data_IF_190941140390
#
_entry.id   IF_190941140390
#
_cell.length_a   1.000
_cell.length_b   1.000
_cell.length_c   1.000
_cell.angle_alpha   90.00
_cell.angle_beta   90.00
_cell.angle_gamma   90.00
#
_symmetry.space_group_name_H-M   'P 1'
#
loop_
_entity.id
_entity.type
_entity.pdbx_description
1 polymer ?
#
# COMPACT_ATOMS: atom_id res chain seq x y z
N UNK A 1 8.50 9.93 13.99
CA UNK A 1 8.52 8.99 12.91
C UNK A 1 9.64 8.72 12.42
N UNK A 2 10.03 7.52 12.64
CA UNK A 2 10.73 6.45 12.38
C UNK A 2 10.41 5.87 10.86
N UNK A 3 11.07 6.59 9.34
CA UNK A 3 10.87 6.34 8.37
C UNK A 3 11.96 5.35 7.77
N UNK A 4 11.19 4.81 7.37
CA UNK A 4 11.58 3.33 6.32
C UNK A 4 12.16 3.19 5.43
N UNK A 5 13.52 2.44 5.83
CA UNK A 5 14.91 2.74 4.69
C UNK A 5 14.51 1.66 3.50
N UNK A 6 14.54 2.18 2.36
CA UNK A 6 14.22 1.51 1.24
C UNK A 6 16.18 1.50 0.76
N UNK A 7 16.72 -0.24 1.10
CA UNK A 7 17.90 -0.28 0.70
C UNK A 7 18.09 -1.15 -0.85
N UNK A 8 18.94 -0.90 -1.60
CA UNK A 8 19.28 -2.27 -2.41
C UNK A 8 18.45 -3.38 -2.27
N UNK A 9 17.92 -4.25 -2.56
CA UNK A 9 17.69 -5.75 -2.80
C UNK A 9 19.15 -6.13 -3.21
N UNK A 10 20.12 -7.51 -1.82
CA UNK A 10 21.16 -8.02 -1.96
C UNK A 10 20.71 -8.62 -3.57
N UNK A 11 21.87 -9.12 -4.01
CA UNK A 11 22.09 -9.93 -5.10
C UNK A 11 21.00 -9.92 -6.21
N UNK A 12 20.54 -8.46 -6.29
CA UNK A 12 20.02 -7.98 -7.55
C UNK A 12 20.71 -6.97 -8.52
N UNK A 13 21.53 -7.73 -9.01
CA UNK A 13 22.59 -6.64 -10.41
C UNK A 13 22.15 -5.82 -11.44
N UNK A 14 22.67 -4.82 -11.71
CA UNK A 14 22.31 -3.99 -12.92
C UNK A 14 22.60 -4.53 -14.19
N UNK A 15 23.59 -5.32 -14.08
CA UNK A 15 24.26 -6.15 -15.63
C UNK A 15 23.68 -7.73 -15.75
N UNK A 16 23.60 -8.15 -16.66
CA UNK A 16 23.68 -9.44 -17.36
C UNK A 16 22.20 -9.91 -16.78
N UNK A 17 21.87 -10.73 -16.18
CA UNK A 17 20.86 -11.74 -15.66
C UNK A 17 19.49 -10.73 -15.60
N UNK A 18 19.39 -9.96 -14.32
CA UNK A 18 18.95 -8.83 -13.86
C UNK A 18 18.38 -7.80 -14.78
N UNK A 19 19.03 -7.78 -15.38
CA UNK A 19 18.42 -6.23 -16.28
C UNK A 19 17.72 -7.27 -17.56
N UNK A 20 17.77 -8.32 -17.90
CA UNK A 20 17.40 -9.24 -18.96
C UNK A 20 15.78 -9.50 -18.42
N UNK A 21 15.77 -9.66 -17.35
CA UNK A 21 14.42 -10.14 -16.23
C UNK A 21 13.68 -8.77 -16.66
N UNK A 22 14.38 -7.01 -16.14
CA UNK A 22 13.49 -5.92 -15.62
C UNK A 22 13.00 -5.61 -17.23
N UNK A 23 14.22 -6.05 -18.37
CA UNK A 23 14.03 -5.16 -20.08
C UNK A 23 12.47 -6.52 -20.46
N UNK A 24 12.43 -8.11 -19.79
CA UNK A 24 11.27 -8.78 -20.46
C UNK A 24 10.03 -8.29 -19.46
N UNK A 25 9.94 -8.02 -18.49
CA UNK A 25 8.95 -7.62 -17.62
C UNK A 25 9.02 -5.87 -17.97
N UNK A 26 8.99 -5.49 -18.80
CA UNK A 26 8.80 -3.80 -18.96
C UNK A 26 8.09 -4.32 -20.35
N UNK A 27 8.26 -5.11 -21.34
CA UNK A 27 7.49 -5.46 -22.52
C UNK A 27 6.21 -6.20 -21.84
N UNK A 28 6.60 -7.17 -21.08
CA UNK A 28 5.38 -7.51 -20.36
C UNK A 28 4.22 -6.62 -19.65
N UNK A 29 4.47 -6.15 -19.23
CA UNK A 29 3.78 -5.28 -18.01
C UNK A 29 3.70 -4.16 -19.23
N UNK A 30 3.85 -3.65 -20.62
CA UNK A 30 3.23 -2.92 -21.41
C UNK A 30 2.27 -3.22 -22.35
N UNK A 31 2.11 -4.36 -21.82
CA UNK A 31 1.21 -5.29 -22.75
C UNK A 31 -0.03 -5.59 -21.73
N UNK A 32 -0.15 -4.91 -20.49
CA UNK A 32 -1.15 -5.18 -19.23
C UNK A 32 -1.63 -3.62 -19.09
N UNK A 33 -1.01 -2.57 -20.26
CA UNK A 33 -1.41 -1.36 -20.20
C UNK A 33 -0.48 -0.19 -19.16
N UNK A 34 0.60 -0.87 -18.31
CA UNK A 34 1.66 -0.17 -17.94
C UNK A 34 2.52 0.76 -18.80
N UNK A 35 3.14 1.30 -18.28
CA UNK A 35 4.01 2.36 -18.89
C UNK A 35 5.35 2.57 -17.58
N UNK A 36 5.93 1.41 -18.45
CA UNK A 36 7.66 1.51 -17.37
C UNK A 36 8.35 2.12 -17.68
N UNK A 37 9.08 2.76 -16.73
CA UNK A 37 10.23 4.28 -16.96
C UNK A 37 11.60 3.27 -16.32
N UNK A 38 12.67 3.43 -17.18
CA UNK A 38 13.96 2.58 -16.86
C UNK A 38 14.44 4.37 -16.03
N UNK A 39 15.36 4.24 -14.89
CA UNK A 39 16.55 5.05 -14.29
C UNK A 39 15.43 5.98 -13.59
N UNK A 40 14.16 6.00 -13.19
CA UNK A 40 13.54 6.86 -12.92
C UNK A 40 13.73 7.38 -11.12
N UNK A 41 14.15 8.72 -11.78
CA UNK A 41 14.28 8.88 -9.85
C UNK A 41 12.93 9.05 -8.96
N UNK A 42 13.65 8.42 -8.35
CA UNK A 42 12.59 8.30 -6.90
C UNK A 42 12.17 9.45 -6.18
N UNK A 43 13.42 10.45 -6.13
CA UNK A 43 12.83 11.89 -5.61
C UNK A 43 12.01 12.48 -5.76
N UNK A 44 10.98 12.01 -7.29
CA UNK A 44 9.74 12.55 -7.48
C UNK A 44 8.94 12.17 -6.79
N UNK A 45 8.83 10.78 -6.29
CA UNK A 45 7.85 9.88 -6.04
C UNK A 45 7.84 10.16 -4.31
N UNK A 46 8.86 11.23 -3.67
CA UNK A 46 8.55 10.92 -2.23
C UNK A 46 8.22 12.67 -1.75
N UNK A 47 7.78 12.35 -0.78
CA UNK A 47 7.51 13.66 0.05
C UNK A 47 8.93 14.70 0.72
N UNK A 48 10.16 13.52 1.08
CA UNK A 48 11.07 14.66 1.20
C UNK A 48 11.91 15.10 -0.64
N UNK A 49 11.40 14.51 -1.30
CA UNK A 49 12.14 14.59 -2.57
C UNK A 49 13.53 14.84 -2.41
N UNK A 50 13.69 13.50 -1.84
CA UNK A 50 15.21 12.62 -2.10
C UNK A 50 14.93 11.19 -2.44
N UNK A 51 16.19 10.72 -3.28
CA UNK A 51 16.03 9.14 -3.13
C UNK A 51 16.74 9.40 -4.97
N UNK A 52 17.74 8.42 -5.09
CA UNK A 52 18.08 7.78 -5.95
C UNK A 52 17.41 6.88 -7.05
N UNK A 53 17.57 6.61 -8.38
CA UNK A 53 16.63 6.27 -9.22
C UNK A 53 16.29 4.79 -8.80
N UNK A 54 15.28 4.10 -9.18
CA UNK A 54 14.80 2.71 -9.92
C UNK A 54 14.96 2.40 -10.73
N UNK A 55 15.93 1.09 -10.93
CA UNK A 55 15.99 0.44 -12.26
C UNK A 55 14.79 0.06 -12.79
N UNK A 56 13.65 0.35 -12.73
CA UNK A 56 12.38 0.40 -13.30
C UNK A 56 11.38 0.49 -12.39
N UNK A 57 10.62 1.39 -12.56
CA UNK A 57 9.52 2.04 -12.50
C UNK A 57 8.19 1.42 -13.12
N UNK A 58 6.91 1.82 -12.33
CA UNK A 58 5.72 1.20 -13.25
C UNK A 58 4.71 1.81 -11.88
N UNK A 59 4.05 2.67 -12.68
CA UNK A 59 2.52 3.03 -11.83
C UNK A 59 1.28 2.28 -12.24
N UNK A 60 0.76 1.99 -11.06
CA UNK A 60 -0.53 1.13 -11.00
C UNK A 60 -1.78 1.83 -10.65
N UNK A 61 -2.48 2.49 -11.70
CA UNK A 61 -3.72 3.28 -11.24
C UNK A 61 -4.78 2.34 -10.89
N UNK A 62 -4.89 1.12 -10.95
CA UNK A 62 -6.30 0.07 -10.41
C UNK A 62 -5.56 -1.09 -9.86
N UNK A 63 -6.30 -1.36 -8.52
CA UNK A 63 -6.35 -2.71 -8.42
C UNK A 63 -5.72 -3.76 -8.82
N UNK A 64 -6.13 -3.96 -9.93
CA UNK A 64 -6.25 -4.78 -10.69
C UNK A 64 -4.96 -5.26 -11.93
N UNK A 65 -4.36 -3.84 -12.37
CA UNK A 65 -3.21 -3.83 -12.35
C UNK A 65 -1.86 -4.19 -11.18
N UNK A 66 -2.19 -3.41 -10.74
CA UNK A 66 -0.87 -3.43 -9.06
C UNK A 66 -1.03 -4.95 -9.57
N UNK A 67 -1.94 -5.80 -9.10
CA UNK A 67 -2.03 -7.33 -9.20
C UNK A 67 -1.20 -8.00 -9.78
N UNK A 68 -1.98 -7.33 -10.75
CA UNK A 68 -0.79 -8.25 -12.35
C UNK A 68 0.29 -7.44 -12.86
N UNK A 69 0.72 -6.56 -11.97
CA UNK A 69 2.18 -5.99 -11.95
C UNK A 69 2.80 -7.15 -11.04
N UNK A 70 2.28 -7.16 -9.76
CA UNK A 70 3.37 -8.19 -8.82
C UNK A 70 3.05 -9.60 -8.88
N UNK A 71 2.31 -10.31 -9.65
CA UNK A 71 2.02 -11.60 -10.48
C UNK A 71 3.31 -11.60 -11.33
N UNK A 72 2.74 -10.81 -12.25
CA UNK A 72 4.51 -10.79 -13.12
C UNK A 72 5.61 -10.92 -12.48
N UNK A 73 6.03 -10.20 -11.69
CA UNK A 73 7.51 -9.66 -10.94
C UNK A 73 7.76 -11.15 -10.51
N UNK A 74 6.34 -11.46 -9.84
CA UNK A 74 7.15 -12.77 -8.87
C UNK A 74 6.88 -13.90 -9.80
N UNK A 75 6.57 -14.06 -11.02
CA UNK A 75 6.55 -15.05 -12.70
C UNK A 75 8.19 -15.03 -12.76
N UNK A 76 9.08 -14.19 -13.02
CA UNK A 76 9.78 -13.74 -13.26
C UNK A 76 10.93 -13.77 -12.62
N UNK A 77 10.63 -13.59 -10.95
CA UNK A 77 12.12 -13.56 -10.18
C UNK A 77 12.36 -12.36 -9.81
N UNK A 78 11.54 -11.00 -10.49
CA UNK A 78 12.02 -9.84 -10.37
C UNK A 78 11.78 -9.31 -9.03
N UNK A 79 12.63 -8.66 -8.12
CA UNK A 79 12.19 -8.14 -6.62
C UNK A 79 11.80 -6.87 -6.91
N UNK A 80 10.50 -6.51 -6.34
CA UNK A 80 9.83 -5.52 -6.48
C UNK A 80 9.84 -4.66 -4.82
N UNK A 81 9.32 -3.34 -4.84
CA UNK A 81 8.78 -2.59 -4.07
C UNK A 81 7.70 -1.65 -4.54
N UNK A 82 6.67 -2.04 -3.70
CA UNK A 82 5.98 -0.59 -3.51
C UNK A 82 5.69 0.07 -2.86
N UNK A 83 5.57 1.51 -3.80
CA UNK A 83 5.65 2.52 -2.81
C UNK A 83 4.03 3.21 -2.91
N UNK A 84 3.74 4.28 -1.85
CA UNK A 84 2.77 4.84 -1.93
C UNK A 84 2.74 6.23 -1.83
N UNK A 85 2.64 6.86 -0.92
CA UNK A 85 2.60 8.46 -1.31
C UNK A 85 3.71 8.79 -1.16
N UNK A 86 4.73 8.20 -0.95
CA UNK A 86 6.24 8.43 0.09
C UNK A 86 6.56 9.23 0.88
N UNK A 87 5.76 9.51 1.92
CA UNK A 87 5.61 9.97 3.16
C UNK A 87 6.11 9.82 4.24
N UNK A 88 6.57 8.49 4.42
CA UNK A 88 7.53 7.77 5.32
C UNK A 88 8.19 6.74 4.69
N UNK A 89 9.16 6.86 3.97
CA UNK A 89 10.50 6.41 3.46
C UNK A 89 11.45 7.24 2.83
N UNK A 90 12.99 6.89 3.47
CA UNK A 90 13.97 7.35 3.14
C UNK A 90 14.66 6.72 1.94
N UNK A 91 14.81 6.62 0.84
CA UNK A 91 15.59 6.19 -0.04
C UNK A 91 16.99 6.87 -0.61
N UNK A 92 17.87 5.83 -0.25
CA UNK A 92 19.23 5.99 -0.52
C UNK A 92 19.60 6.86 -1.96
N UNK A 93 21.04 7.68 -2.35
CA UNK A 93 21.40 7.85 -3.48
C UNK A 93 21.67 6.63 -4.61
N UNK A 94 22.00 6.00 -4.29
CA UNK A 94 22.20 4.52 -5.32
C UNK A 94 20.49 3.91 -5.71
N UNK A 95 19.55 4.54 -4.93
CA UNK A 95 18.34 4.10 -5.91
C UNK A 95 17.65 2.76 -5.24
N UNK A 96 17.06 2.31 -5.71
CA UNK A 96 16.21 0.66 -5.47
C UNK A 96 16.61 -0.11 -6.98
N UNK A 97 17.46 -1.52 -6.08
CA UNK A 97 17.52 -2.08 -7.10
C UNK A 97 15.94 -3.04 -7.65
N UNK A 98 16.19 -3.63 -8.57
CA UNK A 98 14.74 -4.36 -9.28
C UNK A 98 13.57 -2.98 -9.59
N UNK A 99 12.11 -3.03 -9.55
CA UNK A 99 11.18 -3.01 -9.92
C UNK A 99 10.26 -2.09 -8.82
N UNK A 100 9.88 -0.89 -8.87
CA UNK A 100 9.55 -0.24 -7.71
C UNK A 100 7.85 0.34 -8.90
N UNK A 101 6.90 -0.17 -8.01
CA UNK A 101 5.45 -0.25 -8.33
C UNK A 101 5.05 1.13 -7.59
N UNK A 102 4.76 2.24 -8.26
CA UNK A 102 4.19 3.33 -7.90
C UNK A 102 2.11 2.88 -7.06
N UNK A 103 2.06 2.79 -6.14
CA UNK A 103 0.57 2.28 -6.29
C UNK A 103 -0.29 4.13 -6.02
N UNK A 104 -1.40 4.24 -7.25
CA UNK A 104 -1.99 4.94 -7.57
C UNK A 104 -3.41 4.86 -7.58
N UNK A 105 -4.18 3.72 -6.87
CA UNK A 105 -5.07 3.17 -6.36
C UNK A 105 -6.20 3.66 -5.66
N UNK A 106 -7.00 4.64 -6.14
CA UNK A 106 -7.16 5.85 -4.84
C UNK A 106 -8.98 5.75 -5.10
N UNK A 107 -9.80 4.70 -5.40
CA UNK A 107 -11.15 4.56 -5.49
C UNK A 107 -11.40 4.43 -3.96
N UNK A 108 -12.41 5.27 -3.45
CA UNK A 108 -13.15 5.07 -2.17
C UNK A 108 -14.48 5.41 -2.52
N UNK A 109 -15.45 4.60 -1.76
CA UNK A 109 -16.71 4.20 -1.91
C UNK A 109 -17.26 3.82 -0.33
N UNK A 110 -18.70 3.99 -0.73
CA UNK A 110 -19.22 3.30 0.92
C UNK A 110 -20.25 2.30 -0.01
N UNK A 111 -20.20 1.28 0.58
CA UNK A 111 -21.09 -0.19 -0.01
C UNK A 111 -20.82 -1.22 0.75
N UNK A 112 -21.97 -2.15 0.27
CA UNK A 112 -21.36 -3.61 0.93
C UNK A 112 -19.85 -4.18 1.02
N UNK A 113 -19.25 -4.94 1.68
CA UNK A 113 -18.14 -5.88 1.59
C UNK A 113 -18.33 -6.89 0.53
N UNK A 114 -16.82 -6.64 -0.33
CA UNK A 114 -17.18 -7.75 -1.35
C UNK A 114 -17.46 -9.36 -0.74
N UNK A 115 -17.54 -10.00 -1.74
CA UNK A 115 -18.12 -11.64 -0.98
C UNK A 115 -16.87 -12.09 -0.44
N UNK A 116 -16.96 -12.53 0.23
CA UNK A 116 -15.67 -13.44 1.34
C UNK A 116 -14.74 -12.23 2.37
N UNK A 117 -15.52 -11.20 2.63
CA UNK A 117 -14.74 -10.57 3.22
C UNK A 117 -15.32 -10.58 4.07
N UNK A 118 -14.73 -10.38 5.76
CA UNK A 118 -15.12 -10.48 6.89
C UNK A 118 -16.03 -9.02 7.10
N UNK A 119 -17.21 -8.64 8.13
CA UNK A 119 -17.51 -7.45 8.32
C UNK A 119 -18.97 -7.77 8.83
N UNK A 120 -18.93 -6.31 9.18
CA UNK A 120 -20.89 -6.88 9.72
C UNK A 120 -21.72 -6.82 8.67
N UNK A 121 -22.54 -8.18 8.98
CA UNK A 121 -23.39 -8.29 7.67
C UNK A 121 -24.67 -6.94 8.24
N UNK A 122 -25.28 -6.28 6.78
CA UNK A 122 -25.94 -5.37 6.74
C UNK A 122 -25.63 -4.13 7.28
N UNK A 123 -24.44 -3.35 7.39
CA UNK A 123 -24.00 -2.41 7.28
C UNK A 123 -22.72 -2.32 5.95
N UNK A 124 -23.46 -1.48 5.87
CA UNK A 124 -22.57 -0.09 4.61
C UNK A 124 -21.33 -0.44 5.09
N UNK A 125 -20.06 -0.46 4.43
CA UNK A 125 -18.82 -0.19 5.01
C UNK A 125 -18.15 0.91 3.78
N UNK A 126 -17.17 1.57 4.74
CA UNK A 126 -16.26 2.28 4.27
C UNK A 126 -15.10 1.62 3.31
N UNK A 127 -15.06 1.51 2.10
CA UNK A 127 -13.98 0.57 1.58
C UNK A 127 -13.11 1.59 0.42
N UNK A 128 -11.67 1.70 0.69
CA UNK A 128 -10.56 2.17 0.29
C UNK A 128 -9.49 1.51 -0.46
N UNK A 129 -9.36 1.85 -1.57
CA UNK A 129 -7.86 1.43 -1.87
C UNK A 129 -6.87 1.55 -1.45
N UNK A 130 -5.50 0.77 -1.24
CA UNK A 130 -4.54 0.87 -0.85
C UNK A 130 -3.54 2.39 -1.55
N UNK A 131 -3.75 3.18 -2.51
CA UNK A 131 -2.89 4.24 -2.44
C UNK A 131 -3.65 5.35 -2.23
N UNK A 132 -4.98 5.16 -2.01
CA UNK A 132 -5.45 6.71 -1.56
C UNK A 132 -5.19 7.07 -0.31
N UNK A 133 -4.80 8.18 -0.10
CA UNK A 133 -4.47 9.11 0.89
C UNK A 133 -5.20 8.67 1.87
N UNK A 134 -4.20 8.60 3.24
CA UNK A 134 -5.45 8.48 4.45
C UNK A 134 -6.15 9.66 4.79
N UNK A 135 -5.56 10.40 4.86
CA UNK A 135 -6.11 11.98 5.03
C UNK A 135 -7.52 12.48 4.29
N UNK A 136 -7.42 12.14 2.67
CA UNK A 136 -8.42 12.41 2.03
C UNK A 136 -9.47 11.46 2.36
N UNK A 137 -9.14 10.17 2.91
CA UNK A 137 -10.20 9.01 3.08
C UNK A 137 -11.18 9.49 4.42
N UNK A 138 -10.07 10.29 5.53
CA UNK A 138 -10.75 10.53 6.73
C UNK A 138 -12.20 12.16 6.49
N UNK A 139 -11.66 12.86 5.47
CA UNK A 139 -12.16 14.16 5.04
C UNK A 139 -13.58 13.44 3.97
N UNK A 140 -13.00 12.70 3.58
CA UNK A 140 -14.46 12.03 2.43
C UNK A 140 -15.46 11.48 3.47
N UNK A 141 -15.11 10.87 4.62
CA UNK A 141 -15.95 10.19 5.54
C UNK A 141 -16.72 10.83 6.65
N UNK A 142 -16.00 12.62 6.62
CA UNK A 142 -16.52 13.19 7.69
C UNK A 142 -17.49 13.66 6.74
N UNK A 143 -17.22 13.77 5.45
CA UNK A 143 -18.22 14.64 4.32
C UNK A 143 -19.76 13.70 3.94
N UNK A 144 -19.21 12.42 4.20
CA UNK A 144 -20.44 11.40 4.23
C UNK A 144 -21.12 11.26 5.74
N UNK A 145 -20.83 11.88 6.55
CA UNK A 145 -21.28 11.95 7.83
C UNK A 145 -21.22 11.06 8.57
N UNK A 146 -19.64 10.29 8.54
CA UNK A 146 -19.59 9.12 9.49
C UNK A 146 -18.19 9.28 10.27
N UNK A 147 -18.46 8.81 11.64
CA UNK A 147 -17.46 9.11 12.44
C UNK A 147 -16.51 7.59 12.76
N UNK A 148 -15.03 8.19 12.98
CA UNK A 148 -14.03 7.14 13.75
C UNK A 148 -12.82 7.09 12.67
N UNK A 149 -12.63 7.99 11.23
CA UNK A 149 -11.21 8.79 11.02
C UNK A 149 -11.15 9.92 11.34
N UNK A 150 -11.79 10.86 11.86
CA UNK A 150 -11.65 11.73 12.33
C UNK A 150 -9.68 12.43 12.56
N UNK A 151 -9.63 11.37 13.65
CA UNK A 151 -7.78 11.56 13.66
C UNK A 151 -6.64 11.42 12.72
N UNK A 152 -7.34 11.29 11.84
CA UNK A 152 -6.94 10.59 10.50
C UNK A 152 -6.49 12.02 9.53
N UNK A 153 -6.76 12.57 9.78
CA UNK A 153 -7.18 14.12 8.67
C UNK A 153 -5.81 14.62 8.86
N UNK A 154 -4.88 14.40 9.38
CA UNK A 154 -3.41 14.98 9.62
C UNK A 154 -2.31 14.23 9.06
N UNK A 155 -2.96 13.04 9.20
CA UNK A 155 -2.04 11.97 9.41
C UNK A 155 -1.59 11.56 7.83
N UNK A 156 -0.02 11.75 7.42
CA UNK A 156 0.11 11.89 5.64
C UNK A 156 0.18 9.93 5.40
N UNK A 157 0.24 9.66 4.29
CA UNK A 157 0.23 8.36 3.70
C UNK A 157 -0.99 7.69 3.04
N UNK A 158 -0.77 6.42 2.50
CA UNK A 158 -2.03 5.76 1.94
C UNK A 158 -2.46 4.81 2.62
N UNK A 159 -3.37 4.60 2.39
CA UNK A 159 -4.51 3.53 3.28
C UNK A 159 -3.25 2.15 3.42
N UNK A 160 -3.18 1.84 2.65
CA UNK A 160 -1.99 0.25 2.50
C UNK A 160 -1.11 0.45 3.29
N UNK A 161 0.12 2.12 3.24
CA UNK A 161 1.02 2.35 4.47
C UNK A 161 0.76 2.25 5.71
N UNK A 162 -0.21 2.53 5.83
CA UNK A 162 -1.16 2.84 7.27
C UNK A 162 -1.40 1.63 7.90
N UNK A 163 -2.06 0.95 7.44
CA UNK A 163 -2.68 -1.07 7.55
C UNK A 163 -1.33 -1.13 7.88
N UNK A 164 -0.67 -1.27 7.32
CA UNK A 164 0.60 -2.04 7.22
C UNK A 164 1.68 -1.62 9.09
N UNK A 165 1.36 -0.42 8.90
CA UNK A 165 2.21 0.52 9.79
C UNK A 165 1.21 0.75 11.02
N UNK A 166 0.18 0.09 11.18
CA UNK A 166 -0.74 0.37 12.35
C UNK A 166 -0.70 1.81 12.28
N UNK A 167 -0.66 2.77 11.65
CA UNK A 167 -0.56 4.22 11.77
C UNK A 167 -1.86 4.75 12.54
N UNK A 168 -1.31 5.61 13.52
CA UNK A 168 -2.32 6.57 14.83
C UNK A 168 -1.86 7.90 14.79
N UNK A 169 -2.79 8.35 15.55
CA UNK A 169 -2.34 9.86 16.34
C UNK A 169 -3.64 10.19 17.03
N UNK A 170 -3.61 11.26 17.74
CA UNK A 170 -4.70 11.31 18.56
C UNK A 170 -5.10 10.37 19.96
N UNK A 171 -4.42 9.59 20.05
CA UNK A 171 -5.07 8.08 21.03
C UNK A 171 -5.85 7.28 20.41
N UNK A 172 -5.76 7.32 18.81
CA UNK A 172 -6.73 6.51 17.81
C UNK A 172 -5.44 6.04 16.65
N UNK A 173 -5.75 4.50 16.56
CA UNK A 173 -4.82 4.39 15.42
C UNK A 173 -5.84 3.15 14.11
N UNK A 174 -5.72 2.72 13.26
CA UNK A 174 -6.21 1.40 12.01
C UNK A 174 -7.08 0.40 12.27
N UNK A 175 -6.37 -0.17 13.67
CA UNK A 175 -6.62 -0.80 14.22
C UNK A 175 -8.18 -1.01 14.61
N UNK A 176 -8.75 0.14 15.51
CA UNK A 176 -10.05 0.66 15.94
C UNK A 176 -11.03 0.87 14.99
N UNK A 177 -10.64 0.90 13.80
CA UNK A 177 -11.86 0.94 12.82
C UNK A 177 -11.32 0.28 11.41
N UNK A 178 -10.52 -0.55 11.24
CA UNK A 178 -9.99 -1.67 9.59
C UNK A 178 -11.16 -3.06 10.18
N UNK A 179 -12.13 -3.56 9.59
CA UNK A 179 -12.70 -4.23 9.48
C UNK A 179 -12.32 -5.52 8.56
N UNK A 180 -11.23 -4.84 7.76
CA UNK A 180 -10.72 -6.10 6.64
C UNK A 180 -9.28 -5.14 5.50
N UNK A 181 -8.54 -6.04 5.58
CA UNK A 181 -7.32 -5.49 4.57
C UNK A 181 -7.35 -6.75 3.54
N UNK A 182 -7.61 -6.86 1.82
CA UNK A 182 -7.38 -7.33 1.13
C UNK A 182 -6.06 -7.80 0.81
N UNK A 183 -4.93 -8.60 1.43
CA UNK A 183 -3.66 -8.74 0.82
C UNK A 183 -3.27 -9.64 -0.15
N UNK A 184 -2.55 -9.43 -0.92
CA UNK A 184 -1.78 -10.11 -2.30
C UNK A 184 -0.69 -10.79 -1.58
N UNK A 185 -0.52 -11.52 -1.41
CA UNK A 185 0.59 -12.70 -1.72
C UNK A 185 1.28 -13.15 -2.90
N UNK A 186 1.85 -12.45 -3.74
CA UNK A 186 2.23 -12.43 -5.02
C UNK A 186 2.81 -14.17 -5.07
N UNK A 187 1.99 -14.83 -6.06
CA UNK A 187 1.90 -16.61 -6.34
C UNK A 187 1.42 -17.20 -5.66
N UNK A 188 1.03 -16.77 -4.50
CA UNK A 188 -0.10 -17.25 -3.06
C UNK A 188 -1.64 -16.58 -3.28
N UNK A 189 -1.79 -15.49 -4.23
CA UNK A 189 -3.04 -15.25 -4.60
C UNK A 189 -3.76 -13.98 -3.27
N UNK A 190 -4.98 -13.68 -3.02
CA UNK A 190 -5.55 -12.90 -2.48
C UNK A 190 -6.06 -13.94 -1.19
N UNK A 191 -6.04 -12.83 0.19
CA UNK A 191 -6.03 -13.66 1.73
C UNK A 191 -7.13 -12.37 2.19
N UNK A 192 -8.42 -11.88 2.60
CA UNK A 192 -8.68 -11.24 3.89
C UNK A 192 -8.39 -11.40 5.21
N UNK A 193 -7.71 -10.34 5.42
CA UNK A 193 -7.31 -10.53 7.01
C UNK A 193 -7.99 -8.76 8.26
N UNK A 194 -8.50 -9.92 8.72
CA UNK A 194 -9.60 -8.90 9.94
C UNK A 194 -7.95 -8.48 10.46
N UNK A 195 -8.76 -7.28 11.49
CA UNK A 195 -7.66 -6.38 12.65
C UNK A 195 -6.91 -7.05 13.27
N UNK A 196 -7.54 -8.24 13.81
CA UNK A 196 -7.33 -9.20 15.04
C UNK A 196 -6.01 -10.30 14.00
N UNK A 197 -6.16 -10.62 13.08
CA UNK A 197 -5.47 -11.67 12.22
C UNK A 197 -4.12 -10.89 12.02
N UNK A 198 -4.07 -9.32 11.62
CA UNK A 198 -3.19 -8.38 11.58
C UNK A 198 -2.27 -8.27 12.73
N UNK A 199 -2.38 -9.10 13.91
CA UNK A 199 -1.95 -8.70 15.17
C UNK A 199 -1.06 -7.54 15.77
N UNK A 200 -2.21 -6.29 15.37
CA UNK A 200 -1.40 -4.65 15.49
C UNK A 200 -1.04 -4.77 17.07
N UNK A 201 0.13 -4.31 17.21
CA UNK A 201 0.95 -3.35 18.14
C UNK A 201 1.43 -1.72 17.75
N UNK A 202 1.72 -1.09 18.66
CA UNK A 202 2.39 0.34 18.56
C UNK A 202 2.93 0.07 17.21
N UNK A 203 2.45 0.81 16.24
CA UNK A 203 3.62 1.23 14.77
C UNK A 203 4.00 -0.21 13.58
N UNK A 204 3.46 -1.47 14.31
CA UNK A 204 3.46 -2.72 13.80
C UNK A 204 2.27 -3.38 13.07
N UNK A 205 2.67 -4.13 12.74
CA UNK A 205 1.36 -5.20 12.41
C UNK A 205 1.86 -6.42 11.85
N UNK A 206 1.27 -7.93 11.72
CA UNK A 206 1.39 -9.14 10.94
C UNK A 206 2.35 -8.80 9.49
N UNK A 207 1.71 -8.00 8.84
CA UNK A 207 2.24 -7.60 7.29
C UNK A 207 3.65 -6.96 7.22
N UNK A 208 3.73 -5.99 8.24
CA UNK A 208 4.84 -5.22 8.68
C UNK A 208 6.05 -6.43 9.14
N UNK A 209 5.81 -7.32 10.15
CA UNK A 209 7.11 -8.53 10.31
C UNK A 209 7.35 -9.25 9.33
N UNK A 210 6.40 -9.12 8.77
CA UNK A 210 6.44 -10.48 7.29
C UNK A 210 7.49 -9.87 6.50
N UNK A 211 7.09 -8.41 5.95
CA UNK A 211 8.00 -7.60 5.20
C UNK A 211 9.44 -7.60 5.93
N UNK A 212 9.90 -7.06 6.84
CA UNK A 212 11.29 -7.33 8.04
C UNK A 212 11.96 -8.74 7.66
N UNK A 213 10.83 -9.55 7.07
CA UNK A 213 11.57 -11.01 7.33
C UNK A 213 12.72 -11.17 6.55
N UNK A 214 13.62 -12.22 6.92
CA UNK A 214 14.99 -12.33 5.64
C UNK A 214 14.56 -12.38 4.34
N UNK A 215 15.06 -12.40 3.11
CA UNK A 215 15.00 -12.36 1.94
C UNK A 215 14.46 -14.22 2.06
N UNK A 216 14.17 -14.80 1.22
CA UNK A 216 13.26 -16.13 0.79
C UNK A 216 12.21 -16.45 2.28
N UNK A 217 12.01 -16.12 3.18
CA UNK A 217 10.80 -16.10 3.95
C UNK A 217 9.42 -16.26 3.61
N UNK A 218 9.83 -16.09 2.37
CA UNK A 218 8.05 -15.76 1.45
C UNK A 218 7.88 -15.20 1.16
N UNK A 219 6.73 -14.97 -0.33
CA UNK A 219 6.29 -13.58 -1.03
C UNK A 219 6.19 -12.54 -0.18
N UNK A 220 6.41 -11.09 -0.45
CA UNK A 220 6.10 -9.80 0.20
C UNK A 220 4.94 -9.47 0.09
N UNK A 221 3.98 -9.56 1.42
CA UNK A 221 2.49 -9.00 0.99
C UNK A 221 2.51 -7.71 0.58
N UNK A 222 1.07 -7.55 -0.20
CA UNK A 222 1.00 -6.32 -0.27
C UNK A 222 -0.73 -5.97 -0.28
N UNK A 223 -0.79 -4.57 0.26
CA UNK A 223 -2.37 -4.64 0.41
C UNK A 223 -3.15 -3.64 -0.67
N UNK A 224 -3.91 -4.90 -1.39
CA UNK A 224 -5.11 -4.00 -2.49
C UNK A 224 -6.10 -3.26 -2.03
N UNK A 225 -6.51 -3.50 -0.73
CA UNK A 225 -7.65 -2.58 -0.35
C UNK A 225 -7.89 -2.92 1.27
N UNK A 226 -8.96 -2.16 1.36
CA UNK A 226 -8.95 -2.18 2.92
C UNK A 226 -10.85 -1.78 3.31
N UNK A 227 -11.75 -1.99 4.57
CA UNK A 227 -12.28 -1.99 4.82
C UNK A 227 -12.86 -1.24 5.93
N UNK A 228 -13.85 -0.44 6.50
CA UNK A 228 -13.45 -0.17 7.42
C UNK A 228 -15.23 0.17 7.96
N UNK A 229 -15.34 -0.03 8.97
CA UNK A 229 -16.72 -0.66 10.04
C UNK A 229 -17.23 0.96 11.04
N UNK A 230 -17.18 2.11 10.13
CA UNK A 230 -17.62 3.29 10.33
C UNK A 230 -19.33 3.17 11.13
N UNK A 231 -19.26 4.55 12.12
CA UNK A 231 -20.92 4.81 12.62
C UNK A 231 -21.25 5.92 11.85
N UNK A 232 -22.83 6.00 11.78
CA UNK A 232 -23.08 7.18 11.81
C UNK A 232 -23.01 8.82 12.64
N UNK A 233 -22.34 9.36 12.43
CA UNK A 233 -21.93 10.63 13.31
C UNK A 233 -22.89 11.98 12.91
N UNK A 234 -22.96 12.81 13.93
CA UNK A 234 -23.52 14.53 13.58
C UNK A 234 -22.45 14.69 12.93
N UNK A 235 -23.07 15.62 11.68
CA UNK A 235 -21.96 16.44 10.82
C UNK A 235 -21.35 17.53 11.50
N UNK A 236 -22.76 17.88 12.62
CA UNK A 236 -21.63 19.23 13.50
C UNK A 236 -20.99 19.28 14.50
N UNK A 237 -21.23 17.78 14.89
CA UNK A 237 -19.82 17.29 16.17
C UNK A 237 -18.64 17.07 15.13
N UNK A 238 -18.68 16.35 14.20
CA UNK A 238 -17.63 16.07 13.60
C UNK A 238 -16.63 16.71 12.76
N UNK A 239 -17.22 18.03 12.83
CA UNK A 239 -16.69 19.64 12.47
C UNK A 239 -15.78 19.96 13.00
N UNK A 240 -15.82 19.87 14.13
CA UNK A 240 -15.49 20.29 15.70
C UNK A 240 -14.04 19.16 15.96
N UNK A 241 -13.94 18.46 15.75
CA UNK A 241 -13.19 17.29 16.27
C UNK A 241 -12.13 17.63 15.68
#
# INVERSE_FOLDING_TARGET
MSADRLAPTPGFERSGAGRAALEDFAVAATSLGAKPLPDEPLARHTTFRIGGPADLYAAAESTALLEALLELAAGRSVPFTVLGGGSNVLIADAGVRGLVIGNGCREMRLGEPPAGAPGRAQAPQVIADSGAALAGLARWTIRQGLTGLEWAVSVPGTVGGTVIGNAGAHGCDIAANLAWALVVYPGQGQHYRTAAELQYAYRTSLLKRELAAPAGSGPAPVVLRAGFDLEAGDASAIASA
#
